data_IF_255048018875
#
_entry.id   IF_255048018875
#
_cell.length_a   1.000
_cell.length_b   1.000
_cell.length_c   1.000
_cell.angle_alpha   90.00
_cell.angle_beta   90.00
_cell.angle_gamma   90.00
#
_symmetry.space_group_name_H-M   'P 1'
#
loop_
_entity.id
_entity.type
_entity.pdbx_description
1 polymer ?
#
# COMPACT_ATOMS: atom_id res chain seq x y z
N UNK A 1 -28.06 1.68 -12.45
CA UNK A 1 -29.15 1.69 -13.49
C UNK A 1 -29.07 0.96 -14.61
N UNK A 2 -29.23 -0.83 -14.21
CA UNK A 2 -28.75 -1.58 -14.74
C UNK A 2 -29.99 -2.01 -16.09
N UNK A 3 -29.14 -1.51 -17.22
CA UNK A 3 -30.51 -1.80 -17.99
C UNK A 3 -30.00 -1.15 -19.73
N UNK A 4 -29.23 -0.57 -20.39
CA UNK A 4 -28.69 0.32 -21.35
C UNK A 4 -27.65 -0.84 -21.92
N UNK A 5 -27.63 -2.03 -23.03
CA UNK A 5 -26.94 -2.23 -23.33
C UNK A 5 -27.39 -2.06 -25.72
N UNK A 6 -25.96 -2.17 -25.58
CA UNK A 6 -26.53 -1.70 -27.51
C UNK A 6 -27.65 -2.39 -28.16
N UNK A 7 -27.66 -3.41 -27.78
CA UNK A 7 -28.85 -4.20 -28.46
C UNK A 7 -30.57 -3.96 -27.87
N UNK A 8 -30.25 -3.21 -27.27
CA UNK A 8 -32.00 -2.46 -26.29
C UNK A 8 -32.18 -1.48 -27.39
N UNK A 9 -31.59 -0.76 -28.42
CA UNK A 9 -32.54 0.48 -29.49
C UNK A 9 -32.49 1.51 -28.45
N UNK A 10 -31.60 1.73 -27.28
CA UNK A 10 -30.94 2.81 -26.59
C UNK A 10 -30.37 3.40 -26.98
N UNK A 11 -31.20 4.74 -27.61
CA UNK A 11 -30.03 5.52 -28.16
C UNK A 11 -28.93 6.34 -27.36
N UNK A 12 -27.81 5.51 -27.06
CA UNK A 12 -26.46 6.04 -26.45
C UNK A 12 -26.52 7.47 -27.54
N UNK A 13 -25.96 8.38 -26.76
CA UNK A 13 -25.38 9.71 -27.63
C UNK A 13 -24.09 9.10 -27.62
N UNK A 14 -23.90 9.49 -29.16
CA UNK A 14 -22.45 8.96 -29.21
C UNK A 14 -21.29 10.09 -28.53
N UNK A 15 -20.42 9.65 -27.67
CA UNK A 15 -19.80 10.18 -26.73
C UNK A 15 -19.69 11.62 -27.49
N UNK A 16 -20.02 12.57 -26.95
CA UNK A 16 -19.49 14.01 -27.32
C UNK A 16 -17.62 13.56 -28.01
N UNK A 17 -18.05 14.26 -29.68
CA UNK A 17 -15.66 14.16 -29.77
C UNK A 17 -15.98 15.40 -28.92
N UNK A 18 -14.93 15.16 -27.93
CA UNK A 18 -14.49 16.42 -26.77
C UNK A 18 -13.13 16.79 -27.57
N UNK A 19 -13.25 17.44 -27.61
CA UNK A 19 -12.05 18.75 -28.57
C UNK A 19 -11.42 18.69 -27.72
N UNK A 20 -10.74 18.61 -26.49
CA UNK A 20 -9.14 18.86 -25.86
C UNK A 20 -9.43 20.00 -24.87
N UNK A 21 -10.95 20.33 -24.43
CA UNK A 21 -10.99 20.94 -23.13
C UNK A 21 -10.24 20.16 -21.79
N UNK A 22 -9.14 20.56 -21.13
CA UNK A 22 -8.93 20.00 -20.02
C UNK A 22 -10.41 20.80 -19.01
N UNK A 23 -10.76 20.42 -18.24
CA UNK A 23 -11.15 21.33 -17.15
C UNK A 23 -10.54 22.24 -16.34
N UNK A 24 -11.00 23.38 -16.34
CA UNK A 24 -10.40 24.14 -15.61
C UNK A 24 -9.88 23.70 -14.23
N UNK A 25 -8.80 23.69 -13.83
CA UNK A 25 -8.20 23.08 -12.33
C UNK A 25 -9.06 23.83 -10.97
N UNK A 26 -9.60 23.31 -10.06
CA UNK A 26 -10.58 23.91 -9.01
C UNK A 26 -9.30 25.23 -8.54
N UNK A 27 -10.02 26.02 -8.70
CA UNK A 27 -9.47 27.58 -7.98
C UNK A 27 -9.56 27.63 -6.66
N UNK A 28 -8.61 27.76 -6.31
CA UNK A 28 -8.04 27.53 -4.81
C UNK A 28 -8.41 29.02 -4.20
N UNK A 29 -8.92 28.71 -3.30
CA UNK A 29 -9.74 30.74 -2.26
C UNK A 29 -8.48 31.01 -2.02
N UNK A 30 -8.47 32.76 -1.77
CA UNK A 30 -7.35 33.13 -1.90
C UNK A 30 -6.92 32.86 0.13
N UNK A 31 -5.91 32.69 0.99
CA UNK A 31 -5.79 32.28 2.21
C UNK A 31 -6.87 33.35 3.07
N UNK A 32 -6.84 34.70 2.70
CA UNK A 32 -8.19 35.72 4.06
C UNK A 32 -8.96 35.12 3.60
N UNK A 33 -9.45 34.53 2.90
CA UNK A 33 -10.82 33.67 2.49
C UNK A 33 -11.41 32.76 3.18
N UNK A 34 -10.88 31.57 4.02
CA UNK A 34 -10.54 30.74 4.64
C UNK A 34 -11.04 30.91 5.65
N UNK A 35 -12.11 30.57 6.69
CA UNK A 35 -12.73 30.39 7.50
C UNK A 35 -14.04 29.48 7.74
N UNK A 36 -14.47 29.25 8.64
CA UNK A 36 -15.53 28.29 9.05
C UNK A 36 -16.47 28.61 8.41
N UNK A 37 -17.16 29.86 7.82
CA UNK A 37 -18.01 29.91 7.27
C UNK A 37 -17.75 29.99 5.72
N UNK A 38 -16.91 29.99 5.11
CA UNK A 38 -16.12 29.28 3.64
C UNK A 38 -16.20 27.89 3.75
N UNK A 39 -15.70 26.97 4.62
CA UNK A 39 -15.63 26.08 4.78
C UNK A 39 -16.68 24.89 4.90
N UNK A 40 -17.87 25.18 5.69
CA UNK A 40 -19.01 24.88 5.59
C UNK A 40 -19.95 25.38 4.72
N UNK A 41 -19.28 25.86 3.65
CA UNK A 41 -20.21 26.18 2.04
C UNK A 41 -20.08 25.26 1.44
N UNK A 42 -18.44 24.85 1.51
CA UNK A 42 -18.38 23.82 0.09
C UNK A 42 -18.79 22.37 1.01
N UNK A 43 -19.04 21.61 0.06
CA UNK A 43 -19.30 20.15 0.16
C UNK A 43 -18.66 19.23 1.21
N UNK A 44 -17.35 19.55 1.43
CA UNK A 44 -16.43 18.08 2.19
C UNK A 44 -16.51 19.21 3.58
N UNK A 45 -16.53 20.27 3.52
CA UNK A 45 -17.11 21.09 4.70
C UNK A 45 -18.33 20.88 5.45
N UNK A 46 -18.86 20.94 5.21
CA UNK A 46 -20.26 20.63 5.56
C UNK A 46 -20.70 19.16 5.73
N UNK A 47 -19.95 18.31 5.13
CA UNK A 47 -19.90 17.13 5.41
C UNK A 47 -19.07 16.33 6.52
N UNK A 48 -18.02 17.08 6.83
CA UNK A 48 -16.69 17.08 7.73
C UNK A 48 -17.70 17.39 9.38
N UNK A 49 -18.60 18.50 8.84
CA UNK A 49 -19.40 19.14 10.40
C UNK A 49 -20.61 18.11 10.69
N UNK A 50 -21.02 17.62 9.78
CA UNK A 50 -22.38 16.96 9.77
C UNK A 50 -21.48 15.58 10.75
N UNK A 51 -20.48 14.93 10.40
CA UNK A 51 -19.80 14.18 10.94
C UNK A 51 -19.15 14.04 12.17
N UNK A 52 -18.38 15.67 12.77
CA UNK A 52 -17.96 16.02 13.97
C UNK A 52 -18.99 15.90 14.97
N UNK A 53 -20.27 16.50 14.49
CA UNK A 53 -21.25 16.84 15.29
C UNK A 53 -21.93 15.23 15.78
N UNK A 54 -21.68 14.38 15.03
CA UNK A 54 -22.46 12.95 14.78
C UNK A 54 -21.48 12.45 15.98
N UNK A 55 -19.73 12.35 15.74
CA UNK A 55 -19.18 10.92 16.55
C UNK A 55 -17.98 11.52 17.26
N UNK A 56 -17.94 12.92 16.75
CA UNK A 56 -17.01 13.85 17.98
C UNK A 56 -15.82 13.77 16.63
N UNK A 57 -14.65 14.75 17.22
CA UNK A 57 -13.25 15.09 15.95
C UNK A 57 -13.06 14.44 16.40
N UNK A 58 -11.69 14.10 14.74
CA UNK A 58 -11.08 13.03 14.78
C UNK A 58 -10.07 12.43 15.42
N UNK A 59 -9.88 13.56 16.44
CA UNK A 59 -8.93 13.00 18.26
C UNK A 59 -9.69 12.45 19.07
N UNK A 60 -11.02 12.59 18.76
CA UNK A 60 -11.94 11.68 19.95
C UNK A 60 -12.00 10.49 20.45
N UNK A 61 -11.37 9.40 19.41
CA UNK A 61 -11.14 8.17 19.47
C UNK A 61 -12.92 7.80 19.18
N UNK A 62 -13.43 8.72 18.69
CA UNK A 62 -15.21 7.69 18.25
C UNK A 62 -15.25 8.98 16.79
N UNK A 63 -14.64 9.97 16.63
CA UNK A 63 -14.40 10.55 15.24
C UNK A 63 -13.76 9.83 14.32
N UNK A 64 -13.89 10.56 13.04
CA UNK A 64 -13.24 10.03 12.16
C UNK A 64 -12.09 10.98 11.76
N UNK A 65 -10.92 9.59 11.95
CA UNK A 65 -9.46 10.49 11.91
C UNK A 65 -8.84 10.69 11.19
N UNK A 66 -9.09 10.22 10.13
CA UNK A 66 -8.79 10.14 8.57
C UNK A 66 -9.64 10.00 7.56
N UNK A 67 -9.27 11.46 6.44
CA UNK A 67 -10.49 11.55 5.31
C UNK A 67 -9.37 11.39 3.67
N UNK A 68 -9.79 10.68 3.38
CA UNK A 68 -9.40 10.08 2.35
C UNK A 68 -9.71 11.32 0.89
N UNK A 69 -8.84 11.96 0.24
CA UNK A 69 -8.95 12.80 -0.76
C UNK A 69 -9.69 11.86 -2.24
N UNK A 70 -10.87 11.43 -1.97
CA UNK A 70 -11.63 10.79 -3.76
C UNK A 70 -10.62 9.30 -3.60
N UNK A 71 -11.22 8.43 -4.46
CA UNK A 71 -10.92 7.66 -4.45
C UNK A 71 -10.29 7.17 -6.19
N UNK A 72 -9.18 6.67 -6.70
CA UNK A 72 -8.73 5.92 -7.76
C UNK A 72 -9.07 7.15 -9.22
N UNK A 73 -8.24 8.60 -8.66
CA UNK A 73 -8.55 10.02 -10.15
C UNK A 73 -8.55 8.81 -11.22
N UNK A 74 -7.66 7.86 -12.14
CA UNK A 74 -7.56 7.37 -12.91
C UNK A 74 -9.12 7.12 -13.43
N UNK A 75 -9.94 6.74 -13.11
CA UNK A 75 -10.87 6.08 -13.06
C UNK A 75 -12.74 7.15 -13.44
N UNK A 76 -12.19 8.23 -12.79
CA UNK A 76 -13.32 8.89 -12.97
C UNK A 76 -13.90 9.53 -14.34
N UNK A 77 -12.71 9.25 -14.92
CA UNK A 77 -13.79 9.68 -16.71
C UNK A 77 -14.17 8.29 -17.58
N UNK A 78 -14.34 6.61 -16.92
CA UNK A 78 -14.93 5.92 -16.98
C UNK A 78 -15.95 5.10 -15.89
N UNK A 79 -15.71 5.87 -14.97
CA UNK A 79 -17.13 4.89 -13.95
C UNK A 79 -18.08 6.15 -13.77
N UNK A 80 -17.16 7.66 -14.15
CA UNK A 80 -17.65 8.76 -13.18
C UNK A 80 -17.99 9.79 -14.55
N UNK A 81 -18.22 9.19 -16.29
CA UNK A 81 -17.77 9.39 -16.99
C UNK A 81 -19.37 10.93 -17.41
N UNK A 82 -20.20 10.82 -16.46
CA UNK A 82 -21.82 11.72 -17.17
C UNK A 82 -21.18 13.51 -16.10
N UNK A 83 -20.17 13.13 -14.97
CA UNK A 83 -20.08 14.23 -14.30
C UNK A 83 -18.60 14.56 -14.74
N UNK A 84 -17.39 13.51 -14.56
CA UNK A 84 -16.24 13.81 -15.29
C UNK A 84 -15.92 12.78 -16.69
N UNK A 85 -15.70 13.31 -17.62
CA UNK A 85 -15.92 12.83 -19.07
C UNK A 85 -14.42 12.92 -19.42
N UNK A 86 -13.52 14.03 -18.69
CA UNK A 86 -12.08 13.91 -18.74
C UNK A 86 -10.86 13.67 -18.56
N UNK A 87 -9.82 12.64 -18.89
CA UNK A 87 -8.88 12.38 -18.28
C UNK A 87 -8.16 12.74 -16.93
N UNK A 88 -7.93 12.51 -15.86
CA UNK A 88 -7.43 13.76 -14.64
C UNK A 88 -6.37 14.36 -15.06
N UNK A 89 -6.05 15.53 -14.52
CA UNK A 89 -4.47 16.23 -14.54
C UNK A 89 -3.78 16.37 -13.54
N UNK A 90 -2.74 16.80 -13.41
CA UNK A 90 -1.87 17.12 -12.30
C UNK A 90 -2.36 18.19 -11.64
N UNK A 91 -2.93 19.26 -12.01
CA UNK A 91 -3.42 20.50 -11.42
C UNK A 91 -4.72 19.95 -11.16
N UNK A 92 -5.70 19.32 -11.65
CA UNK A 92 -6.75 18.90 -10.96
C UNK A 92 -7.05 18.14 -9.82
N UNK A 93 -6.38 16.97 -9.60
CA UNK A 93 -6.60 16.38 -8.67
C UNK A 93 -5.71 16.81 -7.30
N UNK A 94 -4.63 17.95 -7.94
CA UNK A 94 -4.01 18.56 -6.61
C UNK A 94 -4.91 19.82 -5.87
N UNK A 95 -5.10 20.70 -6.86
CA UNK A 95 -6.08 21.71 -6.23
C UNK A 95 -7.67 21.36 -5.60
N UNK A 96 -8.07 20.02 -6.18
CA UNK A 96 -9.24 19.69 -5.32
C UNK A 96 -8.57 19.13 -4.53
N UNK A 97 -7.72 17.84 -4.33
CA UNK A 97 -7.09 18.04 -3.33
C UNK A 97 -6.92 18.69 -2.00
N UNK A 98 -6.48 19.74 -2.21
CA UNK A 98 -5.98 20.93 -1.78
C UNK A 98 -7.24 21.63 -1.21
N UNK A 99 -8.17 22.20 -2.25
CA UNK A 99 -9.23 22.72 -1.93
C UNK A 99 -9.53 21.78 -0.49
N UNK A 100 -10.56 20.32 -0.52
CA UNK A 100 -10.66 19.42 -0.15
C UNK A 100 -9.94 19.16 1.56
N UNK A 101 -8.97 19.16 1.40
CA UNK A 101 -8.19 18.86 2.86
C UNK A 101 -8.16 20.33 4.06
N UNK A 102 -8.20 21.55 2.90
CA UNK A 102 -8.14 22.70 3.18
C UNK A 102 -9.49 22.93 3.82
N UNK A 103 -11.02 22.58 3.83
CA UNK A 103 -12.57 22.66 4.08
C UNK A 103 -12.31 22.01 5.32
N UNK A 104 -11.76 20.44 5.18
CA UNK A 104 -11.47 19.74 6.00
C UNK A 104 -10.73 20.31 7.42
N UNK A 105 -9.55 20.55 7.68
CA UNK A 105 -9.06 20.87 8.56
C UNK A 105 -9.41 22.19 9.42
N UNK A 106 -10.32 22.87 8.34
CA UNK A 106 -10.88 24.42 8.76
C UNK A 106 -12.18 23.82 9.76
N UNK A 107 -13.13 22.97 9.40
CA UNK A 107 -13.91 22.59 10.18
C UNK A 107 -13.05 21.34 11.25
N UNK A 108 -12.06 20.77 11.15
CA UNK A 108 -11.50 19.67 12.42
C UNK A 108 -10.26 19.94 11.98
N UNK A 109 -9.72 20.57 12.92
CA UNK A 109 -8.26 20.53 12.94
C UNK A 109 -7.35 19.58 13.11
N UNK A 110 -7.89 18.39 13.99
CA UNK A 110 -7.54 17.21 14.30
C UNK A 110 -7.27 16.46 13.70
N UNK A 111 -8.27 16.18 12.23
CA UNK A 111 -8.29 15.26 11.53
C UNK A 111 -7.19 15.23 10.65
N UNK A 112 -6.84 13.63 10.40
CA UNK A 112 -5.46 13.43 9.40
C UNK A 112 -6.43 13.25 8.12
N UNK A 113 -5.63 14.51 7.11
CA UNK A 113 -6.05 13.39 5.45
C UNK A 113 -4.88 12.98 5.06
N UNK A 114 -5.42 11.92 3.63
CA UNK A 114 -4.41 11.22 3.44
C UNK A 114 -4.70 11.46 1.40
N UNK A 115 -3.85 11.58 0.63
CA UNK A 115 -4.28 11.51 -0.89
C UNK A 115 -2.59 11.44 -1.21
N UNK A 116 -2.67 11.03 -2.58
CA UNK A 116 -3.82 11.10 -3.62
C UNK A 116 -5.00 10.09 -4.40
N UNK A 117 -4.62 8.57 -3.83
CA UNK A 117 -5.21 7.49 -3.34
C UNK A 117 -5.52 7.18 -4.84
N UNK A 118 -3.91 7.16 -5.92
CA UNK A 118 -4.25 6.74 -7.13
C UNK A 118 -3.93 5.18 -7.28
N UNK A 119 -4.43 4.78 -8.27
CA UNK A 119 -4.64 2.93 -7.93
C UNK A 119 -3.36 2.02 -8.72
N UNK A 120 -2.38 2.31 -9.81
CA UNK A 120 -1.40 1.57 -9.80
C UNK A 120 -0.12 2.71 -10.38
N UNK A 121 0.66 1.50 -10.81
CA UNK A 121 1.99 2.06 -11.54
C UNK A 121 2.76 3.22 -12.09
N UNK A 122 2.03 3.22 -13.47
CA UNK A 122 2.12 4.63 -14.02
C UNK A 122 0.97 5.61 -13.47
N UNK A 123 0.09 5.76 -12.69
CA UNK A 123 -0.61 6.68 -12.30
C UNK A 123 0.56 7.91 -11.03
N UNK A 124 1.29 7.06 -10.56
CA UNK A 124 2.53 7.69 -9.48
C UNK A 124 3.49 8.37 -10.33
N UNK A 125 3.39 8.37 -11.55
CA UNK A 125 4.69 9.05 -11.93
C UNK A 125 4.07 10.06 -13.10
N UNK A 126 2.47 10.05 -13.63
CA UNK A 126 1.99 10.55 -14.38
C UNK A 126 0.60 10.62 -14.56
N UNK A 127 -0.19 11.39 -14.98
CA UNK A 127 -1.63 11.82 -14.87
C UNK A 127 -2.40 10.85 -15.75
N UNK A 128 -3.70 10.97 -15.81
CA UNK A 128 -4.49 9.65 -17.14
C UNK A 128 -4.47 10.33 -18.04
N UNK A 129 -4.72 11.34 -18.08
CA UNK A 129 -4.00 12.55 -19.78
C UNK A 129 -2.65 12.54 -20.27
N UNK A 130 -1.80 12.12 -19.18
CA UNK A 130 -0.54 12.12 -20.32
C UNK A 130 -0.43 10.05 -20.68
N UNK A 131 -1.11 9.09 -19.71
CA UNK A 131 -1.25 7.43 -20.01
C UNK A 131 -2.21 7.57 -21.15
N UNK A 132 -3.15 7.99 -21.65
CA UNK A 132 -4.12 8.51 -22.58
C UNK A 132 -3.69 8.85 -23.94
N UNK A 133 -2.44 10.10 -23.29
CA UNK A 133 -1.93 10.70 -24.73
C UNK A 133 -1.26 9.65 -25.53
N UNK A 134 0.17 8.93 -24.66
CA UNK A 134 0.93 8.08 -24.78
C UNK A 134 0.53 6.85 -25.63
N UNK A 135 -1.01 6.44 -25.10
CA UNK A 135 -1.23 5.16 -25.72
C UNK A 135 -1.56 5.48 -26.89
N UNK A 136 -2.02 6.42 -26.95
CA UNK A 136 -3.01 7.03 -28.54
C UNK A 136 -1.94 7.70 -29.54
N UNK A 137 -1.41 8.49 -29.10
CA UNK A 137 -0.48 9.41 -30.28
C UNK A 137 0.98 9.50 -29.90
N UNK A 138 1.47 8.62 -29.02
CA UNK A 138 3.31 9.10 -28.30
C UNK A 138 3.63 7.57 -29.41
N UNK A 139 4.79 7.77 -29.96
CA UNK A 139 5.56 7.30 -30.60
C UNK A 139 5.93 6.03 -30.11
N UNK A 140 6.04 5.05 -29.07
CA UNK A 140 6.12 4.10 -28.74
C UNK A 140 4.89 3.63 -27.73
N UNK A 141 3.24 4.47 -28.00
CA UNK A 141 2.04 3.47 -27.38
C UNK A 141 2.30 3.60 -25.87
N UNK A 142 2.81 3.99 -24.97
CA UNK A 142 2.98 4.18 -23.73
C UNK A 142 3.08 5.09 -22.86
N UNK A 143 2.49 5.27 -21.61
CA UNK A 143 2.39 6.45 -20.93
C UNK A 143 4.19 7.78 -20.93
N UNK A 144 4.81 6.88 -21.24
CA UNK A 144 6.11 8.03 -21.36
C UNK A 144 6.59 8.50 -22.66
N UNK A 145 5.76 7.59 -23.72
CA UNK A 145 6.08 8.60 -24.72
C UNK A 145 5.59 9.58 -25.68
N UNK A 146 4.63 10.22 -24.69
CA UNK A 146 3.92 11.88 -24.87
C UNK A 146 3.33 12.11 -23.65
N UNK A 147 4.48 12.71 -22.65
CA UNK A 147 3.62 13.10 -21.59
C UNK A 147 3.48 14.14 -21.38
N UNK A 148 2.49 14.49 -21.99
CA UNK A 148 2.27 16.47 -21.91
C UNK A 148 1.49 17.03 -20.25
N UNK A 149 0.75 16.33 -19.74
CA UNK A 149 0.93 16.95 -18.66
C UNK A 149 2.19 16.70 -17.64
N UNK A 150 2.42 16.29 -17.60
CA UNK A 150 3.93 15.98 -17.10
C UNK A 150 5.02 16.81 -17.16
N UNK A 151 4.87 17.43 -18.79
CA UNK A 151 6.17 18.06 -19.06
C UNK A 151 5.59 19.17 -19.41
N UNK A 152 4.47 19.83 -19.09
CA UNK A 152 4.15 21.27 -18.81
C UNK A 152 4.05 21.18 -17.22
N UNK A 153 4.64 20.62 -16.24
CA UNK A 153 5.04 20.42 -14.82
C UNK A 153 6.52 20.25 -14.68
N UNK A 154 7.26 20.65 -15.80
CA UNK A 154 8.93 20.77 -15.40
C UNK A 154 9.80 18.95 -15.21
N UNK A 155 8.48 18.10 -15.88
CA UNK A 155 9.21 16.80 -16.10
C UNK A 155 8.68 16.10 -14.44
N UNK A 156 8.67 16.41 -13.61
CA UNK A 156 8.18 16.07 -12.01
C UNK A 156 7.47 15.07 -12.27
N UNK A 157 7.78 13.78 -11.76
CA UNK A 157 6.19 12.91 -11.89
C UNK A 157 4.97 13.35 -10.69
N UNK A 158 4.62 12.25 -11.11
CA UNK A 158 2.90 13.16 -10.65
C UNK A 158 2.44 13.15 -9.01
N UNK A 159 3.17 11.99 -8.16
CA UNK A 159 2.91 12.04 -6.42
C UNK A 159 4.25 13.34 -5.85
N UNK A 160 5.33 13.09 -6.77
CA UNK A 160 6.24 14.15 -6.47
C UNK A 160 5.77 15.47 -6.22
N UNK A 161 5.03 15.66 -7.72
CA UNK A 161 4.59 17.19 -8.18
C UNK A 161 3.14 17.45 -7.20
N UNK A 162 2.62 16.46 -6.64
CA UNK A 162 1.72 17.15 -5.55
C UNK A 162 2.13 17.16 -3.94
N UNK A 163 2.77 16.38 -3.81
CA UNK A 163 4.02 16.69 -2.42
C UNK A 163 4.06 18.30 -2.31
N UNK A 164 5.08 18.10 -3.63
CA UNK A 164 5.77 19.75 -3.59
C UNK A 164 4.33 21.15 -3.38
N UNK A 165 3.23 20.55 -4.13
CA UNK A 165 2.09 21.40 -4.16
C UNK A 165 1.62 21.70 -2.88
N UNK A 166 1.18 20.63 -2.38
CA UNK A 166 0.77 20.58 -0.68
C UNK A 166 1.86 21.01 0.24
N UNK A 167 3.30 21.24 0.34
CA UNK A 167 4.18 21.58 1.21
C UNK A 167 3.83 23.24 0.76
N UNK A 168 3.72 23.77 -0.83
CA UNK A 168 3.52 25.32 -1.05
C UNK A 168 2.29 25.69 -0.65
N UNK A 169 1.20 25.01 -0.53
CA UNK A 169 -0.10 24.97 0.38
C UNK A 169 -0.14 25.59 1.92
N UNK A 170 0.50 24.34 2.27
CA UNK A 170 1.05 24.58 3.78
C UNK A 170 1.85 25.73 4.18
N UNK A 171 2.78 26.31 3.06
CA UNK A 171 3.58 27.60 3.63
C UNK A 171 2.24 28.56 3.58
N UNK A 172 1.31 28.46 2.22
CA UNK A 172 0.44 29.52 2.07
C UNK A 172 -1.09 29.75 3.20
N UNK A 173 -0.99 28.65 4.07
CA UNK A 173 -2.30 28.74 4.73
C UNK A 173 -1.67 28.12 6.21
N UNK A 174 -0.94 28.11 6.45
CA UNK A 174 -0.28 27.87 7.82
C UNK A 174 -0.75 26.80 8.52
N UNK A 175 -1.08 25.73 7.43
CA UNK A 175 -1.75 24.38 8.10
C UNK A 175 -1.20 23.38 7.15
N UNK A 176 -0.87 22.55 8.17
CA UNK A 176 -0.32 20.90 7.19
C UNK A 176 -1.93 20.38 6.60
N UNK A 177 -2.09 20.32 5.45
CA UNK A 177 -3.16 19.71 4.65
C UNK A 177 -2.91 18.77 4.39
N UNK A 178 -2.29 17.69 3.90
CA UNK A 178 -1.69 16.00 4.05
C UNK A 178 -0.71 15.48 4.78
N UNK A 179 -1.35 14.60 5.73
CA UNK A 179 -0.62 14.09 6.69
C UNK A 179 -0.29 12.50 6.17
N UNK A 180 -0.50 12.03 4.96
CA UNK A 180 -0.24 10.95 3.93
C UNK A 180 -0.23 11.00 3.30
N UNK A 181 1.22 10.73 2.00
CA UNK A 181 0.50 10.19 1.09
C UNK A 181 0.37 8.65 0.91
N UNK A 182 -0.54 8.43 0.30
CA UNK A 182 -1.39 7.50 0.07
C UNK A 182 -1.15 6.66 -1.32
N UNK A 183 -1.19 5.69 -1.82
CA UNK A 183 -1.13 4.61 -3.06
C UNK A 183 -2.01 3.80 -2.95
N UNK A 184 -2.95 3.22 -3.74
CA UNK A 184 -3.15 1.82 -4.05
C UNK A 184 -2.19 0.92 -4.57
N UNK A 185 -2.10 -0.11 -4.46
CA UNK A 185 -1.57 -1.51 -5.19
C UNK A 185 -2.14 -2.30 -4.96
N UNK A 186 -2.37 -2.91 -6.62
CA UNK A 186 -2.27 -4.58 -6.64
C UNK A 186 -1.46 -5.39 -7.28
N UNK A 187 -1.01 -6.63 -6.74
CA UNK A 187 -0.16 -7.07 -7.42
C UNK A 187 0.09 -7.16 -9.11
N UNK A 188 1.14 -7.04 -9.31
CA UNK A 188 1.20 -7.08 -11.11
C UNK A 188 2.18 -8.11 -11.49
N UNK A 189 1.76 -9.92 -11.17
CA UNK A 189 3.04 -10.72 -11.22
C UNK A 189 2.04 -11.12 -12.42
N UNK A 190 3.06 -11.51 -13.47
CA UNK A 190 2.84 -12.68 -14.52
C UNK A 190 3.35 -14.14 -14.44
N UNK A 191 2.62 -15.13 -14.95
CA UNK A 191 2.98 -15.87 -15.37
C UNK A 191 2.48 -16.58 -16.66
N UNK A 192 3.60 -17.40 -17.45
CA UNK A 192 3.28 -17.96 -19.05
C UNK A 192 3.02 -16.57 -19.60
N UNK A 193 3.07 -15.22 -19.66
CA UNK A 193 3.06 -14.03 -20.22
C UNK A 193 1.13 -13.56 -19.94
N UNK A 194 0.93 -14.33 -18.68
CA UNK A 194 -0.57 -13.66 -18.52
C UNK A 194 -0.79 -13.21 -16.87
N UNK A 195 -1.35 -12.20 -16.66
CA UNK A 195 -1.33 -11.31 -15.57
C UNK A 195 -2.22 -12.88 -14.12
N UNK A 196 -1.26 -13.09 -13.00
CA UNK A 196 -1.74 -13.68 -11.95
C UNK A 196 -3.28 -13.19 -10.90
N UNK A 197 -4.07 -13.94 -11.45
CA UNK A 197 -4.79 -13.74 -10.68
C UNK A 197 -5.09 -13.42 -9.04
N UNK A 198 -6.37 -12.73 -8.72
CA UNK A 198 -6.62 -12.46 -7.72
C UNK A 198 -7.45 -13.09 -6.89
N UNK A 199 -8.41 -13.82 -7.78
CA UNK A 199 -9.80 -14.50 -7.29
C UNK A 199 -9.47 -16.17 -6.46
N UNK A 200 -8.27 -16.26 -7.35
CA UNK A 200 -7.65 -17.82 -6.68
C UNK A 200 -6.53 -18.06 -6.84
N UNK A 201 -5.70 -18.81 -5.97
CA UNK A 201 -4.62 -19.40 -5.57
C UNK A 201 -3.64 -19.93 -7.22
N UNK A 202 -4.49 -20.08 -8.00
CA UNK A 202 -3.97 -20.91 -9.20
C UNK A 202 -3.16 -21.79 -9.54
N UNK A 203 -1.98 -22.11 -10.01
CA UNK A 203 -1.13 -23.25 -10.52
C UNK A 203 0.07 -22.98 -9.61
N UNK A 204 1.15 -23.50 -9.62
CA UNK A 204 1.93 -23.32 -8.64
C UNK A 204 3.01 -22.67 -9.00
N UNK A 205 3.22 -21.81 -10.48
CA UNK A 205 3.78 -21.19 -10.68
C UNK A 205 3.20 -19.93 -10.59
N UNK A 206 1.86 -19.41 -10.86
CA UNK A 206 0.91 -18.26 -10.19
C UNK A 206 1.07 -18.57 -9.08
N UNK A 207 1.17 -19.27 -8.19
CA UNK A 207 1.55 -19.17 -6.76
C UNK A 207 3.06 -18.66 -6.44
N UNK A 208 3.90 -19.15 -7.17
CA UNK A 208 5.50 -18.89 -6.65
C UNK A 208 5.26 -17.17 -7.07
N UNK A 209 4.77 -16.55 -8.73
CA UNK A 209 5.08 -15.36 -8.63
C UNK A 209 4.56 -15.05 -7.79
N UNK A 210 2.63 -14.81 -7.13
CA UNK A 210 2.39 -14.08 -5.98
C UNK A 210 3.29 -13.97 -5.17
N UNK A 211 3.58 -15.55 -4.48
CA UNK A 211 4.91 -15.04 -3.36
C UNK A 211 6.13 -13.54 -3.86
N UNK A 212 6.52 -13.82 -4.96
CA UNK A 212 7.88 -13.30 -5.36
C UNK A 212 7.39 -11.70 -5.08
N UNK A 213 5.90 -11.47 -5.73
CA UNK A 213 5.93 -10.12 -5.75
C UNK A 213 5.83 -9.03 -4.86
N UNK A 214 5.64 -9.82 -3.58
CA UNK A 214 6.04 -8.72 -2.29
C UNK A 214 6.85 -8.55 -2.28
N UNK A 215 8.37 -8.71 -2.67
CA UNK A 215 10.00 -8.56 -2.89
C UNK A 215 9.82 -6.86 -3.83
N UNK A 216 8.55 -6.61 -4.22
CA UNK A 216 8.26 -5.65 -4.84
C UNK A 216 8.74 -3.72 -4.03
N UNK A 217 7.72 -4.12 -2.57
CA UNK A 217 7.53 -3.41 -1.86
C UNK A 217 9.26 -2.98 -0.74
N UNK A 218 10.64 -3.62 -1.33
CA UNK A 218 11.57 -3.58 -0.04
C UNK A 218 12.66 -4.29 -1.48
N UNK A 219 12.88 -5.24 -2.26
CA UNK A 219 14.11 -5.67 -2.51
C UNK A 219 14.61 -4.95 -3.60
N UNK A 220 15.68 -4.43 -3.67
CA UNK A 220 16.45 -3.11 -4.41
C UNK A 220 16.93 -4.48 -6.10
N UNK A 221 16.56 -5.75 -5.42
CA UNK A 221 17.51 -6.77 -6.51
C UNK A 221 16.36 -7.44 -7.46
N UNK A 222 14.65 -7.11 -7.09
CA UNK A 222 13.94 -7.83 -7.71
C UNK A 222 13.23 -6.85 -8.64
N UNK A 223 13.00 -7.82 -9.94
CA UNK A 223 12.48 -6.67 -11.11
C UNK A 223 11.51 -7.54 -11.74
N UNK A 224 10.59 -7.09 -12.09
CA UNK A 224 9.20 -7.03 -12.91
C UNK A 224 8.76 -6.64 -14.16
N UNK A 225 8.64 -6.94 -14.87
CA UNK A 225 8.16 -6.36 -16.56
C UNK A 225 7.10 -5.56 -16.40
N UNK A 226 6.54 -5.83 -15.36
CA UNK A 226 5.31 -5.00 -14.92
C UNK A 226 5.12 -3.54 -14.31
N UNK A 227 6.82 -3.73 -13.46
CA UNK A 227 6.95 -1.96 -13.06
C UNK A 227 7.90 -1.85 -14.04
N UNK A 228 7.59 -1.61 -15.02
CA UNK A 228 9.03 -0.54 -15.94
C UNK A 228 9.47 0.89 -15.52
N UNK A 229 10.38 1.50 -15.50
CA UNK A 229 10.86 2.21 -15.71
C UNK A 229 9.67 3.64 -16.10
N UNK A 230 8.91 4.38 -15.36
CA UNK A 230 10.10 5.48 -14.78
C UNK A 230 10.87 5.93 -13.95
N UNK A 231 11.61 6.36 -13.70
CA UNK A 231 12.69 6.61 -12.56
C UNK A 231 11.70 7.40 -11.94
N UNK A 232 11.83 7.16 -10.31
CA UNK A 232 10.88 8.23 -10.00
C UNK A 232 12.12 9.54 -9.29
N UNK A 233 13.07 8.98 -9.27
CA UNK A 233 14.39 10.02 -8.92
C UNK A 233 14.91 10.98 -10.12
N UNK A 234 13.83 11.73 -10.09
CA UNK A 234 14.93 13.33 -9.80
C UNK A 234 15.31 13.53 -12.01
N UNK A 235 14.61 12.20 -12.66
CA UNK A 235 15.52 12.85 -13.83
C UNK A 235 14.19 13.79 -14.48
N UNK A 236 14.33 14.81 -14.19
CA UNK A 236 13.72 16.09 -15.07
C UNK A 236 13.83 16.14 -16.36
N UNK A 237 14.69 15.17 -17.19
CA UNK A 237 14.84 14.79 -18.34
C UNK A 237 14.55 13.77 -19.35
N UNK A 238 13.69 13.06 -18.12
CA UNK A 238 13.01 11.62 -18.89
C UNK A 238 12.25 12.18 -19.20
N UNK A 239 12.20 12.46 -21.10
CA UNK A 239 11.85 12.88 -21.87
C UNK A 239 10.87 11.05 -22.67
N UNK A 240 11.03 10.09 -22.07
CA UNK A 240 10.32 8.81 -22.92
C UNK A 240 10.49 8.57 -23.92
N UNK A 241 10.97 9.95 -25.14
CA UNK A 241 10.30 10.03 -26.54
C UNK A 241 11.50 8.97 -27.33
N UNK A 242 12.38 8.28 -26.58
CA UNK A 242 13.52 8.16 -27.45
C UNK A 242 13.15 6.44 -27.14
N UNK A 243 13.11 5.99 -26.14
CA UNK A 243 12.75 4.26 -25.35
C UNK A 243 11.69 4.31 -25.63
N UNK A 244 11.07 3.27 -26.35
CA UNK A 244 10.50 2.07 -26.25
C UNK A 244 9.92 0.92 -25.58
N UNK A 245 11.23 0.64 -24.87
CA UNK A 245 11.46 -0.20 -24.12
C UNK A 245 12.40 0.05 -22.76
N UNK A 246 11.67 1.12 -21.75
CA UNK A 246 12.45 1.60 -20.66
C UNK A 246 13.26 0.02 -19.82
N UNK A 247 14.43 0.74 -19.23
CA UNK A 247 15.29 -0.37 -18.39
C UNK A 247 14.37 -0.63 -17.64
N UNK A 248 13.71 -2.23 -16.67
CA UNK A 248 13.35 -2.47 -15.79
C UNK A 248 14.09 -2.38 -14.44
N UNK A 249 13.33 -1.78 -13.53
CA UNK A 249 13.89 -1.07 -12.22
C UNK A 249 13.27 -1.87 -11.02
N UNK A 250 13.83 -2.34 -9.87
CA UNK A 250 13.38 -2.64 -8.47
C UNK A 250 12.34 -1.67 -7.78
N UNK A 251 10.96 -1.74 -7.92
CA UNK A 251 10.02 -1.12 -7.28
C UNK A 251 10.27 0.02 -5.89
N UNK A 252 10.57 -1.16 -4.97
CA UNK A 252 11.02 -0.45 -3.95
C UNK A 252 9.73 0.10 -3.11
N UNK A 253 8.69 -0.33 -3.58
CA UNK A 253 7.48 0.61 -3.64
C UNK A 253 7.70 1.74 -1.97
N UNK A 254 7.35 0.97 -1.14
CA UNK A 254 7.63 1.60 0.30
C UNK A 254 8.87 2.57 0.38
N UNK A 255 9.98 2.14 0.08
CA UNK A 255 11.50 3.09 0.50
C UNK A 255 11.21 4.24 -0.91
N UNK A 256 10.23 4.09 -2.11
CA UNK A 256 10.46 5.07 -3.17
C UNK A 256 9.25 6.17 -2.63
N UNK A 257 8.14 5.94 -1.97
CA UNK A 257 7.07 6.29 -1.29
C UNK A 257 7.96 7.11 0.25
N UNK A 258 8.83 6.86 1.09
CA UNK A 258 9.48 7.14 2.05
C UNK A 258 11.06 8.38 1.90
N UNK A 259 11.11 8.46 0.10
CA UNK A 259 11.76 9.17 -0.62
C UNK A 259 11.03 10.10 -1.31
N UNK A 260 9.86 9.97 -1.79
CA UNK A 260 9.92 11.58 -1.87
C UNK A 260 8.51 11.92 -0.87
N UNK A 261 8.50 11.94 0.23
CA UNK A 261 8.26 12.20 1.52
C UNK A 261 9.32 13.05 1.87
N UNK A 262 10.25 12.49 1.93
CA UNK A 262 11.35 12.98 2.45
C UNK A 262 11.81 14.27 1.50
N UNK A 263 12.36 14.12 0.42
CA UNK A 263 12.23 15.13 -0.05
C UNK A 263 11.65 16.27 -0.44
N UNK A 264 10.30 16.11 -0.81
CA UNK A 264 9.32 17.22 -1.20
C UNK A 264 8.35 17.52 -0.42
N UNK A 265 7.81 16.88 0.83
CA UNK A 265 6.87 17.17 2.40
C UNK A 265 7.16 16.26 2.88
N UNK A 266 8.83 16.60 3.77
CA UNK A 266 9.00 16.01 4.91
C UNK A 266 7.61 16.03 5.83
N UNK A 267 7.69 14.74 7.10
CA UNK A 267 6.84 14.94 7.79
C UNK A 267 5.71 14.31 7.37
N UNK A 268 5.49 14.34 6.22
CA UNK A 268 4.21 13.10 5.91
C UNK A 268 4.84 11.97 5.50
N UNK A 269 3.62 11.32 6.44
CA UNK A 269 3.57 9.83 6.41
C UNK A 269 2.96 8.86 5.15
N UNK A 270 3.28 7.68 5.16
CA UNK A 270 2.79 6.88 3.97
C UNK A 270 1.46 5.79 4.31
N UNK A 271 0.87 5.43 3.46
CA UNK A 271 -0.39 4.95 3.45
C UNK A 271 -0.70 3.97 2.20
N UNK A 272 -0.76 2.74 2.05
CA UNK A 272 -1.26 2.11 1.42
C UNK A 272 -3.06 1.64 1.47
N UNK A 273 -3.83 2.07 1.28
CA UNK A 273 -5.17 1.89 1.78
C UNK A 273 -6.13 0.94 1.23
N UNK A 274 -5.72 0.52 -0.15
CA UNK A 274 -5.89 -0.70 -1.00
C UNK A 274 -4.92 -1.25 -1.47
N UNK A 275 -4.89 -2.94 -1.01
CA UNK A 275 -3.70 -3.59 -1.65
C UNK A 275 -4.48 -5.46 -1.50
N UNK A 276 -4.06 -5.77 -2.04
CA UNK A 276 -4.37 -7.59 -2.10
C UNK A 276 -3.35 -8.02 -3.42
N UNK A 277 -3.12 -9.33 -2.30
CA UNK A 277 -2.09 -10.37 -3.44
C UNK A 277 -3.05 -11.21 -4.05
N UNK A 278 -3.90 -11.71 -3.89
CA UNK A 278 -5.15 -12.75 -3.77
C UNK A 278 -5.05 -14.02 -3.42
N UNK A 279 -5.26 -15.10 -4.10
CA UNK A 279 -5.30 -16.26 -3.67
C UNK A 279 -5.86 -16.85 -2.05
N UNK A 280 -6.65 -15.82 -1.72
CA UNK A 280 -7.31 -16.06 0.04
C UNK A 280 -7.73 -16.90 0.40
N UNK A 281 -7.93 -17.96 -0.47
CA UNK A 281 -8.88 -18.95 -0.46
C UNK A 281 -7.88 -20.21 0.28
N UNK A 282 -6.97 -20.11 -0.54
CA UNK A 282 -5.74 -21.13 0.07
C UNK A 282 -4.36 -20.26 0.81
N UNK A 283 -3.61 -21.76 1.47
CA UNK A 283 -2.54 -20.88 1.86
C UNK A 283 -1.79 -19.91 1.85
N UNK A 284 -1.40 -20.10 -0.05
CA UNK A 284 -0.48 -19.26 -0.69
C UNK A 284 -1.12 -17.62 -0.49
N UNK A 285 -2.18 -17.47 -0.74
CA UNK A 285 -2.50 -16.35 -0.34
C UNK A 285 -2.03 -15.95 1.30
N UNK A 286 -2.77 -16.95 2.26
CA UNK A 286 -2.10 -16.00 3.78
C UNK A 286 -0.44 -16.38 3.53
N UNK A 287 0.27 -16.67 3.07
CA UNK A 287 1.69 -16.87 3.14
C UNK A 287 2.17 -15.40 2.66
N UNK A 288 1.52 -14.98 1.29
CA UNK A 288 1.49 -13.48 0.70
C UNK A 288 1.20 -12.10 1.44
N UNK A 289 -0.08 -12.93 2.14
CA UNK A 289 -1.09 -11.65 3.02
C UNK A 289 0.00 -11.92 4.46
N UNK A 290 0.61 -12.91 5.04
CA UNK A 290 1.13 -12.36 6.34
C UNK A 290 2.61 -11.93 6.40
N UNK A 291 3.48 -12.22 4.64
CA UNK A 291 4.70 -11.57 4.40
C UNK A 291 4.55 -9.89 4.37
N UNK A 292 3.49 -9.82 3.41
CA UNK A 292 3.18 -8.15 3.38
C UNK A 292 3.20 -7.56 4.62
N UNK A 293 2.13 -7.89 5.82
CA UNK A 293 2.16 -7.40 7.04
C UNK A 293 3.39 -7.75 7.86
N UNK A 294 4.40 -8.23 7.43
CA UNK A 294 5.72 -8.15 7.86
C UNK A 294 6.47 -7.17 7.72
N UNK A 295 6.61 -7.40 6.03
CA UNK A 295 6.89 -6.22 5.09
C UNK A 295 6.75 -4.66 5.75
N UNK A 296 5.43 -4.65 5.71
CA UNK A 296 4.77 -3.24 6.26
C UNK A 296 5.37 -3.03 7.49
N UNK A 297 5.74 -3.56 8.68
CA UNK A 297 6.48 -3.19 9.70
C UNK A 297 7.62 -3.31 9.68
N UNK A 298 8.44 -4.28 9.21
CA UNK A 298 9.88 -4.07 9.17
C UNK A 298 10.09 -2.44 7.75
N UNK A 299 9.74 -2.33 6.83
CA UNK A 299 9.60 -1.22 5.99
C UNK A 299 9.16 0.27 6.69
N UNK A 300 8.21 -0.08 7.92
CA UNK A 300 7.68 1.05 8.12
C UNK A 300 6.29 1.91 7.56
N UNK A 301 6.23 1.13 6.45
CA UNK A 301 4.64 1.98 6.51
C UNK A 301 3.98 2.35 7.71
N UNK A 302 3.34 3.50 7.27
CA UNK A 302 2.66 4.02 8.46
C UNK A 302 1.21 3.66 8.56
N UNK A 303 0.27 3.59 7.60
CA UNK A 303 -1.16 2.99 7.33
C UNK A 303 -1.35 1.89 6.00
N UNK A 304 -1.82 1.06 6.22
CA UNK A 304 -2.29 -0.16 5.18
C UNK A 304 -3.67 -0.49 6.14
N UNK A 305 -4.34 -0.92 5.05
CA UNK A 305 -5.72 -1.08 4.65
C UNK A 305 -5.86 -2.31 3.73
N UNK A 306 -6.38 -3.10 4.13
CA UNK A 306 -6.83 -4.62 3.20
C UNK A 306 -8.06 -4.58 1.65
N UNK A 307 -7.91 -4.58 1.20
CA UNK A 307 -9.57 -4.95 -0.14
C UNK A 307 -9.34 -6.43 0.03
N UNK A 308 -10.64 -6.82 0.34
CA UNK A 308 -10.71 -8.38 0.14
C UNK A 308 -11.69 -8.21 -1.19
N UNK A 309 -11.08 -8.85 -2.36
CA UNK A 309 -12.18 -9.02 -3.65
C UNK A 309 -13.29 -9.56 -3.72
N UNK A 310 -13.46 -10.81 -2.75
CA UNK A 310 -14.89 -11.49 -2.27
C UNK A 310 -14.99 -11.26 -1.11
N UNK A 311 -16.12 -12.37 -0.75
CA UNK A 311 -16.45 -13.15 0.08
C UNK A 311 -15.62 -13.29 1.83
N UNK A 312 -15.39 -12.45 2.64
CA UNK A 312 -14.38 -12.79 3.57
C UNK A 312 -14.17 -14.30 4.09
N UNK A 313 -16.00 -14.74 4.09
CA UNK A 313 -16.00 -16.26 4.69
C UNK A 313 -15.42 -17.48 3.84
N UNK A 314 -15.26 -17.32 2.53
CA UNK A 314 -14.61 -18.11 1.71
C UNK A 314 -12.92 -17.77 1.61
N UNK A 315 -12.63 -16.89 2.32
CA UNK A 315 -11.30 -16.72 2.10
C UNK A 315 -10.23 -17.16 3.47
N UNK A 316 -10.87 -17.37 4.44
CA UNK A 316 -10.44 -17.81 5.50
C UNK A 316 -8.66 -17.65 5.68
N UNK A 317 -8.05 -18.45 4.90
CA UNK A 317 -6.96 -19.07 4.91
C UNK A 317 -5.70 -17.48 4.96
N UNK A 318 -6.62 -16.31 3.94
CA UNK A 318 -6.01 -15.08 4.11
C UNK A 318 -6.39 -14.15 5.33
N UNK A 319 -7.36 -14.53 5.71
CA UNK A 319 -7.73 -13.36 7.17
C UNK A 319 -7.10 -14.36 8.29
N UNK A 320 -6.74 -15.65 8.00
CA UNK A 320 -5.96 -16.25 9.47
C UNK A 320 -4.61 -15.22 9.30
N UNK A 321 -3.59 -14.97 8.13
CA UNK A 321 -2.98 -14.28 8.15
C UNK A 321 -3.01 -13.03 9.31
N UNK A 322 -3.76 -12.18 9.00
CA UNK A 322 -4.39 -11.15 10.45
C UNK A 322 -4.05 -12.00 11.80
N UNK A 323 -4.74 -13.07 11.94
CA UNK A 323 -4.51 -13.64 13.38
C UNK A 323 -3.61 -13.82 13.77
N UNK A 324 -2.71 -14.21 13.19
CA UNK A 324 -0.92 -14.59 13.39
C UNK A 324 -0.23 -13.30 14.30
N UNK A 325 -0.96 -12.23 13.94
CA UNK A 325 -0.46 -11.12 13.76
C UNK A 325 -1.35 -10.33 15.70
N UNK A 326 -2.19 -10.48 15.31
CA UNK A 326 -3.27 -9.88 16.68
C UNK A 326 -4.40 -10.86 17.53
N UNK A 327 -3.80 -11.74 16.92
CA UNK A 327 -4.61 -13.15 18.15
C UNK A 327 -4.41 -14.64 17.95
N UNK A 328 -3.56 -14.75 17.66
CA UNK A 328 -2.30 -16.23 17.32
C UNK A 328 -3.04 -17.48 18.16
N UNK A 329 -3.70 -16.55 19.55
CA UNK A 329 -3.75 -17.81 20.64
C UNK A 329 -4.97 -17.98 20.64
N UNK A 330 -6.10 -17.11 20.21
CA UNK A 330 -7.18 -16.97 20.21
C UNK A 330 -8.04 -16.28 21.52
N UNK A 331 -6.87 -15.54 22.29
CA UNK A 331 -6.98 -14.69 23.39
C UNK A 331 -6.57 -13.27 23.40
N UNK A 332 -6.76 -12.82 21.54
CA UNK A 332 -5.73 -11.27 21.34
C UNK A 332 -5.12 -11.32 21.51
N UNK A 333 -3.85 -12.06 21.64
CA UNK A 333 -2.29 -11.94 22.22
C UNK A 333 -2.41 -11.95 20.87
N UNK A 334 -1.10 -10.54 21.04
CA UNK A 334 -0.57 -9.88 19.57
C UNK A 334 0.70 -9.96 19.37
N UNK A 335 1.09 -9.69 18.28
CA UNK A 335 3.07 -9.40 17.69
C UNK A 335 2.90 -8.40 18.41
N UNK A 336 4.13 -8.28 18.62
CA UNK A 336 5.12 -7.23 18.92
C UNK A 336 4.62 -5.87 18.38
N UNK A 337 5.30 -4.83 19.05
CA UNK A 337 4.64 -3.51 18.56
C UNK A 337 6.19 -2.43 18.28
N UNK A 338 7.10 -2.73 18.38
CA UNK A 338 8.66 -2.38 18.13
C UNK A 338 9.03 -3.46 17.05
N UNK A 339 9.23 -2.92 16.29
CA UNK A 339 9.94 -3.79 14.88
C UNK A 339 11.72 -3.94 15.16
N UNK A 340 11.92 -5.17 14.93
CA UNK A 340 13.39 -5.58 15.48
C UNK A 340 14.04 -5.90 14.43
N UNK A 341 15.09 -5.29 14.15
CA UNK A 341 15.80 -6.34 12.70
C UNK A 341 16.06 -7.45 12.77
N UNK A 342 15.46 -8.01 11.66
CA UNK A 342 15.67 -9.56 11.11
C UNK A 342 16.12 -9.90 9.53
N UNK A 343 16.82 -10.57 9.70
CA UNK A 343 17.25 -11.65 8.40
C UNK A 343 17.46 -13.05 8.47
N UNK A 344 17.57 -12.86 6.76
CA UNK A 344 17.43 -14.43 6.25
C UNK A 344 18.26 -14.58 5.61
N UNK A 345 18.73 -15.89 5.38
CA UNK A 345 19.93 -16.04 4.07
C UNK A 345 19.13 -15.72 2.64
N UNK A 346 18.19 -16.05 2.63
CA UNK A 346 17.03 -16.10 1.45
C UNK A 346 15.48 -15.32 2.10
N UNK A 347 15.39 -14.02 1.84
CA UNK A 347 13.87 -13.87 2.55
C UNK A 347 13.23 -13.50 1.49
N UNK A 348 13.41 -14.12 0.45
CA UNK A 348 12.52 -15.29 -0.85
C UNK A 348 11.81 -15.80 -0.09
N UNK A 349 12.71 -16.89 0.15
CA UNK A 349 12.37 -18.35 0.27
C UNK A 349 11.82 -18.62 1.65
N UNK A 350 12.21 -18.32 2.36
CA UNK A 350 12.35 -18.20 4.16
C UNK A 350 12.38 -16.41 5.17
N UNK A 351 11.12 -16.03 4.87
CA UNK A 351 11.27 -14.56 5.61
C UNK A 351 10.68 -14.09 6.39
N UNK A 352 11.56 -13.30 7.62
CA UNK A 352 11.91 -13.43 8.80
C UNK A 352 11.42 -12.41 9.38
N UNK A 353 10.38 -12.31 10.67
CA UNK A 353 9.98 -10.41 10.79
C UNK A 353 9.85 -11.01 11.99
N UNK A 354 10.35 -9.74 13.21
CA UNK A 354 10.61 -9.92 14.73
C UNK A 354 10.07 -8.54 15.02
N UNK A 355 9.41 -8.60 16.46
CA UNK A 355 9.23 -6.98 17.31
C UNK A 355 9.72 -7.59 18.65
N UNK A 356 9.78 -6.59 19.52
CA UNK A 356 9.83 -6.45 20.91
C UNK A 356 8.14 -6.23 21.27
N UNK A 357 7.52 -6.83 22.06
CA UNK A 357 6.16 -6.52 22.59
C UNK A 357 6.45 -5.99 23.56
N UNK A 358 5.90 -4.70 23.74
CA UNK A 358 6.21 -3.83 24.94
C UNK A 358 5.36 -3.85 26.04
N UNK A 359 4.02 -4.65 25.90
CA UNK A 359 3.36 -4.95 27.54
C UNK A 359 4.01 -5.89 28.18
N UNK A 360 5.43 -6.82 27.62
CA UNK A 360 5.65 -7.91 28.72
C UNK A 360 7.14 -8.39 28.14
N UNK A 361 7.66 -7.39 27.32
CA UNK A 361 9.12 -7.72 27.11
C UNK A 361 9.49 -8.91 26.11
N UNK A 362 8.46 -9.71 25.62
CA UNK A 362 8.46 -10.81 24.63
C UNK A 362 8.93 -10.30 23.68
N UNK A 363 10.34 -11.17 22.53
CA UNK A 363 10.36 -11.32 21.84
C UNK A 363 8.76 -12.57 20.37
N UNK A 364 8.51 -11.20 19.77
CA UNK A 364 8.18 -12.51 18.61
C UNK A 364 8.16 -12.65 17.40
N UNK A 365 8.50 -13.54 16.96
CA UNK A 365 9.08 -14.19 15.46
C UNK A 365 8.15 -14.74 14.66
N UNK A 366 7.89 -13.91 13.52
CA UNK A 366 6.86 -14.76 12.67
C UNK A 366 8.17 -15.44 11.39
N UNK A 367 8.03 -16.38 11.21
CA UNK A 367 8.81 -17.07 9.95
C UNK A 367 7.77 -17.58 9.00
N UNK A 368 8.25 -17.33 7.74
CA UNK A 368 7.24 -17.84 6.64
C UNK A 368 8.25 -18.35 6.00
N UNK A 369 7.78 -19.86 5.44
CA UNK A 369 8.34 -20.79 4.61
C UNK A 369 7.16 -20.38 3.37
N UNK A 370 7.71 -20.39 2.39
CA UNK A 370 7.30 -20.07 0.76
C UNK A 370 7.50 -21.37 0.07
N UNK A 371 7.89 -21.95 0.43
CA UNK A 371 8.69 -22.96 -0.46
C UNK A 371 7.61 -24.35 -0.45
N UNK A 372 7.89 -25.27 -1.21
CA UNK A 372 6.77 -26.52 -1.39
C UNK A 372 7.55 -27.76 -0.58
N UNK A 373 8.47 -27.56 0.02
CA UNK A 373 9.52 -28.18 0.94
C UNK A 373 9.68 -27.67 2.02
N UNK A 374 9.99 -28.59 3.58
CA UNK A 374 10.43 -28.03 4.46
C UNK A 374 11.62 -27.30 4.69
N UNK A 375 12.17 -26.51 5.43
CA UNK A 375 13.16 -26.00 5.72
C UNK A 375 13.64 -25.92 6.95
N UNK A 376 14.68 -26.55 7.44
CA UNK A 376 15.07 -26.57 8.83
C UNK A 376 16.76 -25.32 8.91
N UNK A 377 16.92 -24.59 9.96
CA UNK A 377 17.70 -23.50 10.19
C UNK A 377 17.51 -23.22 11.97
N UNK A 378 18.46 -22.84 12.00
CA UNK A 378 18.38 -22.05 13.49
C UNK A 378 18.19 -20.40 13.63
N UNK A 379 16.72 -20.19 14.33
CA UNK A 379 16.77 -18.69 15.05
C UNK A 379 17.55 -18.22 15.89
N UNK A 380 18.08 -17.60 15.91
CA UNK A 380 19.22 -16.53 16.27
C UNK A 380 18.63 -15.15 17.11
N UNK A 381 18.75 -15.35 18.15
CA UNK A 381 17.94 -13.70 19.00
C UNK A 381 19.54 -12.95 19.37
N UNK A 382 19.78 -12.02 18.83
CA UNK A 382 21.13 -11.47 19.22
C UNK A 382 20.81 -10.56 20.32
N UNK A 383 21.17 -10.38 21.56
CA UNK A 383 21.29 -9.48 22.80
C UNK A 383 19.44 -9.39 23.71
N UNK A 384 19.35 -10.65 23.58
CA UNK A 384 18.23 -11.22 23.95
C UNK A 384 18.63 -12.22 25.03
N UNK A 385 17.99 -12.23 26.08
CA UNK A 385 18.08 -13.77 26.81
C UNK A 385 16.43 -14.05 27.41
N UNK A 386 16.24 -14.82 27.52
CA UNK A 386 15.01 -15.50 27.46
C UNK A 386 15.21 -16.23 28.98
N UNK A 387 13.52 -16.09 29.48
CA UNK A 387 13.47 -16.00 31.12
C UNK A 387 12.55 -17.49 30.73
N UNK A 388 12.51 -18.14 29.67
CA UNK A 388 11.54 -19.38 29.71
C UNK A 388 12.06 -20.04 28.47
N UNK A 389 10.87 -21.14 28.01
CA UNK A 389 10.92 -22.32 26.60
C UNK A 389 10.23 -20.51 26.07
N UNK A 390 10.77 -20.82 24.89
CA UNK A 390 9.65 -20.18 23.75
C UNK A 390 8.43 -20.85 23.53
N UNK A 391 6.74 -20.25 23.22
CA UNK A 391 5.98 -20.99 22.49
C UNK A 391 5.74 -20.69 21.09
N UNK A 392 5.22 -21.93 20.61
CA UNK A 392 5.36 -21.72 18.97
C UNK A 392 3.93 -22.02 18.33
N UNK A 393 3.37 -21.32 17.63
CA UNK A 393 2.25 -21.22 17.14
C UNK A 393 2.47 -21.45 15.55
N UNK A 394 1.98 -22.72 14.88
CA UNK A 394 2.23 -22.68 13.31
C UNK A 394 0.72 -22.55 12.60
N UNK A 395 0.52 -22.30 11.46
CA UNK A 395 -0.21 -22.19 10.66
C UNK A 395 0.06 -22.41 9.17
N UNK A 396 -0.55 -23.96 8.83
CA UNK A 396 -0.16 -24.32 7.56
C UNK A 396 -1.31 -25.10 6.61
N UNK A 397 -0.62 -25.59 5.97
CA UNK A 397 -2.22 -26.53 4.96
C UNK A 397 -2.58 -27.71 5.79
N UNK A 398 -1.77 -28.43 7.04
CA UNK A 398 -2.55 -29.09 7.73
C UNK A 398 -3.89 -28.92 8.17
N UNK A 399 -3.97 -27.46 8.88
CA UNK A 399 -5.42 -26.64 9.19
C UNK A 399 -4.93 -25.54 8.42
N UNK A 400 -6.22 -25.41 7.69
CA UNK A 400 -6.76 -23.64 7.14
C UNK A 400 -7.23 -22.84 8.01
N UNK A 401 -8.07 -23.58 8.76
CA UNK A 401 -8.95 -22.99 9.62
C UNK A 401 -8.69 -22.49 11.18
N UNK A 402 -7.12 -22.81 11.32
CA UNK A 402 -6.83 -22.28 12.80
C UNK A 402 -5.29 -22.58 12.86
N UNK A 403 -4.94 -21.65 13.74
CA UNK A 403 -3.28 -21.28 14.47
C UNK A 403 -3.16 -22.27 14.95
N UNK A 404 -2.46 -23.81 15.23
CA UNK A 404 -2.06 -24.86 16.22
C UNK A 404 -1.11 -24.02 17.27
N UNK A 405 -0.71 -24.09 18.65
CA UNK A 405 0.37 -24.33 19.19
C UNK A 405 0.68 -25.91 19.29
N UNK A 406 1.71 -25.18 19.01
CA UNK A 406 3.06 -26.68 19.50
C UNK A 406 3.98 -26.62 20.77
N UNK A 407 4.30 -28.05 20.31
CA UNK A 407 5.19 -28.14 21.58
C UNK A 407 5.99 -26.51 22.06
N UNK A 408 6.18 -26.43 23.03
CA UNK A 408 7.31 -25.26 23.86
C UNK A 408 9.06 -25.82 22.92
N UNK A 409 9.86 -24.83 22.61
CA UNK A 409 11.01 -24.91 22.60
C UNK A 409 11.94 -24.30 23.63
N UNK A 410 12.74 -25.12 23.93
CA UNK A 410 13.75 -24.52 24.84
C UNK A 410 15.21 -23.53 23.70
N UNK A 411 14.84 -22.18 24.34
CA UNK A 411 15.83 -21.39 23.96
C UNK A 411 17.20 -21.39 24.73
N UNK A 412 18.08 -21.65 24.00
CA UNK A 412 19.94 -21.99 24.39
C UNK A 412 20.14 -21.05 24.54
N UNK A 413 20.11 -20.11 25.85
CA UNK A 413 20.80 -19.38 26.37
C UNK A 413 22.55 -18.68 25.96
N UNK A 414 22.87 -17.52 25.83
CA UNK A 414 24.50 -17.29 25.13
C UNK A 414 25.26 -18.14 26.09
N UNK A 415 26.28 -18.12 25.20
CA UNK A 415 27.28 -19.29 25.81
C UNK A 415 28.02 -17.91 26.97
N UNK A 416 29.03 -18.74 27.72
CA UNK A 416 30.25 -17.60 28.79
C UNK A 416 30.41 -16.29 27.68
N UNK A 417 30.34 -15.24 28.28
CA UNK A 417 30.81 -13.75 27.21
C UNK A 417 29.98 -13.50 25.73
N UNK A 418 29.20 -14.38 25.36
CA UNK A 418 28.27 -14.43 24.25
C UNK A 418 27.01 -13.24 24.78
N UNK A 419 26.26 -12.79 23.36
CA UNK A 419 25.25 -12.15 23.87
C UNK A 419 24.16 -13.12 23.22
N UNK A 420 24.04 -13.88 22.18
CA UNK A 420 23.07 -14.58 21.18
C UNK A 420 22.68 -15.84 21.80
N UNK A 421 21.35 -15.47 21.64
CA UNK A 421 20.12 -17.11 22.65
C UNK A 421 19.85 -17.47 21.13
N UNK A 422 19.82 -18.93 21.14
CA UNK A 422 19.14 -19.68 20.03
C UNK A 422 18.38 -20.57 19.86
N UNK A 423 17.50 -20.95 18.95
CA UNK A 423 16.77 -22.21 19.02
C UNK A 423 16.82 -22.99 17.84
N UNK A 424 17.79 -24.07 17.66
CA UNK A 424 18.94 -24.88 16.95
C UNK A 424 17.50 -26.04 16.30
N UNK A 425 17.55 -26.01 14.74
CA UNK A 425 17.77 -27.07 13.80
C UNK A 425 15.89 -27.31 14.01
N UNK A 426 15.20 -25.47 14.25
CA UNK A 426 13.92 -26.06 14.09
C UNK A 426 13.71 -26.42 12.51
N UNK A 427 12.47 -27.12 12.02
CA UNK A 427 12.11 -27.67 10.94
C UNK A 427 10.55 -26.80 10.44
N UNK A 428 10.65 -25.59 9.82
CA UNK A 428 9.76 -25.08 9.10
C UNK A 428 9.09 -25.61 8.08
N UNK A 429 7.63 -26.02 8.37
CA UNK A 429 6.97 -27.15 7.41
C UNK A 429 6.73 -26.64 6.01
N UNK A 430 6.55 -26.87 4.69
CA UNK A 430 6.01 -26.36 3.92
C UNK A 430 4.76 -25.63 3.60
N UNK A 431 4.98 -24.15 3.17
CA UNK A 431 3.73 -23.59 2.74
C UNK A 431 3.31 -22.89 4.56
N UNK A 432 3.60 -22.88 5.15
CA UNK A 432 4.07 -22.85 6.46
C UNK A 432 3.90 -21.44 6.88
N UNK A 433 3.34 -20.58 7.87
CA UNK A 433 3.49 -19.43 8.80
C UNK A 433 4.03 -19.87 10.67
N UNK A 434 5.33 -19.58 10.95
CA UNK A 434 5.62 -19.99 12.19
C UNK A 434 5.46 -18.82 13.26
N UNK A 435 4.64 -18.75 14.58
CA UNK A 435 5.27 -17.36 14.88
C UNK A 435 5.95 -18.28 16.51
N UNK A 436 7.21 -17.59 16.81
CA UNK A 436 7.75 -17.69 18.07
C UNK A 436 7.27 -17.00 19.12
N UNK A 437 7.17 -17.02 20.18
CA UNK A 437 7.04 -15.90 21.30
C UNK A 437 7.74 -16.40 22.52
N UNK A 438 8.90 -15.21 22.60
CA UNK A 438 10.06 -15.77 23.77
C UNK A 438 9.88 -15.20 24.82
N UNK A 439 9.98 -14.61 25.76
CA UNK A 439 9.51 -14.47 27.45
C UNK A 439 10.93 -13.86 27.61
N UNK A 440 11.16 -12.65 27.67
CA UNK A 440 12.17 -11.56 28.57
C UNK A 440 12.19 -12.37 30.02
#
# INVERSE_FOLDING_TARGET
MSGCTSSNGCNIPSAPTVTSIAEPPPALPAASAVNTTWAKATWPGSWTEYLVNKFGAGNSGAGVAVYDLDNEPSWWDSNDFDVHPLPFTYDEVTNGGIGTALAIKTVDPTAQVSGPVVDYWWNYFYSKKDIENGWSTGPCYEPWSGPIDRAAHGGVPFIEYYLQQFKTAQATYGVRLLDYVDLHTYFAATYNGSGVGLTTAGETGEQMARLNSTRAFWDPTYTDPNYPQPNYSTDANYTGASECNPPQQAPQLIRMMKTCVTNDYPGTKTAIDEYNFGGLEAINGALAQADILGIFGREGLDLGAFWPTTNPSTQIPGMMSFAVYRNYDGNKSTFGDKALTSTSANQGLLSVYAALRSSDNAVTVVVINKTYGPLTDTLSLANFTPSGQAKVYLYSNTNLNAIVAQPNLTVTPPASGGTTSTIANYTFPAQSITLFVAPQ
#
